data_IF_706736872166
#
_entry.id   IF_706736872166
#
_cell.length_a   1.000
_cell.length_b   1.000
_cell.length_c   1.000
_cell.angle_alpha   90.00
_cell.angle_beta   90.00
_cell.angle_gamma   90.00
#
_symmetry.space_group_name_H-M   'P 1'
#
loop_
_entity.id
_entity.type
_entity.pdbx_description
1 polymer ?
#
# COMPACT_ATOMS: atom_id res chain seq x y z
N UNK A 1 19.78 -7.86 -32.09
CA UNK A 1 19.15 -8.24 -30.57
C UNK A 1 19.08 -7.69 -29.86
N UNK A 2 18.13 -6.61 -29.48
CA UNK A 2 18.43 -5.67 -28.58
C UNK A 2 17.66 -6.62 -27.11
N UNK A 3 18.74 -7.01 -26.43
CA UNK A 3 18.04 -6.84 -25.22
C UNK A 3 17.78 -5.70 -24.11
N UNK A 4 16.76 -5.20 -24.29
CA UNK A 4 16.18 -4.15 -23.48
C UNK A 4 16.85 -4.41 -22.20
N UNK A 5 17.37 -4.17 -21.27
CA UNK A 5 17.81 -3.79 -19.98
C UNK A 5 16.53 -3.54 -18.76
N UNK A 6 15.68 -3.86 -18.39
CA UNK A 6 14.40 -3.69 -18.14
C UNK A 6 14.55 -2.68 -17.17
N UNK A 7 14.00 -1.14 -18.08
CA UNK A 7 14.28 -0.25 -17.01
C UNK A 7 13.41 -0.36 -16.00
N UNK A 8 14.42 -0.21 -14.82
CA UNK A 8 13.47 -0.67 -13.37
C UNK A 8 12.33 0.57 -13.01
N UNK A 9 11.15 0.63 -13.52
CA UNK A 9 10.14 1.68 -13.58
C UNK A 9 9.55 1.26 -12.08
N UNK A 10 9.74 2.65 -11.73
CA UNK A 10 8.89 2.65 -10.19
C UNK A 10 7.35 2.68 -10.62
N UNK A 11 6.82 1.92 -9.88
CA UNK A 11 4.95 2.14 -10.23
C UNK A 11 4.53 2.12 -8.63
N UNK A 12 2.99 2.43 -9.34
CA UNK A 12 2.68 2.19 -8.03
C UNK A 12 1.91 0.67 -7.74
N UNK A 13 2.73 0.34 -6.49
CA UNK A 13 2.04 -1.40 -6.31
C UNK A 13 0.81 -1.69 -5.22
N UNK A 14 0.03 -2.04 -6.01
CA UNK A 14 -1.19 -2.64 -4.91
C UNK A 14 -0.77 -3.37 -4.38
N UNK A 15 -1.16 -3.28 -2.56
CA UNK A 15 -0.76 -4.10 -1.60
C UNK A 15 -1.66 -4.25 -0.50
N UNK A 16 -1.87 -5.43 0.29
CA UNK A 16 -2.55 -5.98 1.09
C UNK A 16 -2.15 -5.74 2.63
N UNK A 17 -2.62 -4.91 3.14
CA UNK A 17 -2.69 -5.02 5.07
C UNK A 17 -3.32 -6.43 5.37
N UNK A 18 -2.64 -7.29 5.84
CA UNK A 18 -3.59 -8.21 6.74
C UNK A 18 -3.27 -8.22 8.86
N UNK A 19 -2.78 -7.03 8.66
CA UNK A 19 -2.72 -6.22 10.09
C UNK A 19 -4.10 -6.22 10.70
N UNK A 20 -4.40 -6.54 11.85
CA UNK A 20 -5.81 -6.21 12.77
C UNK A 20 -6.02 -4.91 12.89
N UNK A 21 -7.14 -4.61 12.47
CA UNK A 21 -8.07 -2.98 12.65
C UNK A 21 -7.60 -2.34 14.23
N UNK A 22 -7.10 -2.63 14.89
CA UNK A 22 -6.38 -2.54 16.46
C UNK A 22 -5.30 -2.71 16.26
N UNK A 23 -4.31 -3.17 15.43
CA UNK A 23 -2.80 -3.05 15.38
C UNK A 23 -2.53 -1.80 15.99
N UNK A 24 -1.49 -1.25 16.25
CA UNK A 24 -0.86 -0.65 16.71
C UNK A 24 0.16 0.42 15.80
N UNK A 25 0.70 -0.67 14.75
CA UNK A 25 1.24 -0.54 13.55
C UNK A 25 0.78 -0.68 12.48
N UNK A 26 -0.02 -0.59 11.99
CA UNK A 26 -0.80 -0.58 10.58
C UNK A 26 0.19 -0.96 9.40
N UNK A 27 0.27 -1.00 8.18
CA UNK A 27 1.16 -1.49 7.18
C UNK A 27 1.47 0.21 6.41
N UNK A 28 0.89 0.54 6.38
CA UNK A 28 1.35 1.90 5.79
C UNK A 28 1.64 2.83 6.70
N UNK A 29 1.72 2.80 7.94
CA UNK A 29 2.52 3.60 9.56
C UNK A 29 4.05 2.60 9.12
N UNK A 30 3.88 1.74 9.42
CA UNK A 30 5.30 0.76 8.79
C UNK A 30 6.27 1.05 7.77
N UNK A 31 5.21 1.35 6.66
CA UNK A 31 5.82 1.65 5.36
C UNK A 31 6.76 2.91 5.34
N UNK A 32 5.73 4.00 5.25
CA UNK A 32 5.97 5.38 5.60
C UNK A 32 7.22 5.02 7.10
N UNK A 33 7.48 4.38 8.25
CA UNK A 33 8.57 4.90 8.80
C UNK A 33 10.08 4.35 8.14
N UNK A 34 9.43 2.94 6.92
CA UNK A 34 10.47 3.25 6.48
C UNK A 34 10.91 3.88 4.78
N UNK A 35 10.49 4.76 5.14
CA UNK A 35 10.90 5.56 3.91
C UNK A 35 9.85 5.74 2.72
N UNK A 36 9.31 4.65 2.52
CA UNK A 36 8.49 4.01 1.09
C UNK A 36 7.52 5.24 1.24
N UNK A 37 7.12 5.71 -0.13
CA UNK A 37 6.28 6.90 -0.69
C UNK A 37 4.57 5.58 -0.39
N UNK A 38 3.82 6.20 -0.01
CA UNK A 38 2.53 5.20 0.37
C UNK A 38 1.28 6.30 0.68
N UNK A 39 0.95 5.41 -0.28
CA UNK A 39 -1.45 6.27 -0.25
C UNK A 39 -2.58 4.99 0.21
N UNK A 40 -3.18 5.40 0.84
CA UNK A 40 -4.19 5.02 1.64
C UNK A 40 -5.38 6.20 1.85
N UNK A 41 -6.40 6.06 0.85
CA UNK A 41 -7.61 7.08 1.69
C UNK A 41 -7.55 6.87 2.89
N UNK A 42 -7.86 7.82 3.30
CA UNK A 42 -8.46 8.00 5.38
C UNK A 42 -9.48 8.88 5.21
N UNK A 43 -10.49 8.45 6.37
CA UNK A 43 -11.36 8.97 6.58
C UNK A 43 -11.32 9.04 8.61
N UNK A 44 -12.20 10.37 8.36
CA UNK A 44 -12.60 10.81 10.19
C UNK A 44 -13.54 9.67 10.87
N UNK A 45 -13.08 9.03 11.57
CA UNK A 45 -13.80 8.14 12.68
C UNK A 45 -13.85 8.42 14.17
N UNK A 46 -15.31 8.84 14.83
CA UNK A 46 -15.43 9.04 16.15
C UNK A 46 -15.10 7.46 16.98
N UNK A 47 -13.67 7.59 17.44
CA UNK A 47 -13.16 6.47 18.51
C UNK A 47 -13.25 7.07 19.54
N UNK A 48 -13.48 5.99 20.54
CA UNK A 48 -13.80 6.12 21.86
C UNK A 48 -12.44 5.03 23.18
N UNK A 49 -11.40 6.17 23.35
CA UNK A 49 -10.24 5.76 24.29
C UNK A 49 -10.34 6.15 25.65
N UNK A 50 -10.47 5.30 26.48
CA UNK A 50 -10.74 5.41 27.79
C UNK A 50 -12.11 6.30 28.28
N UNK A 51 -13.18 6.03 27.39
CA UNK A 51 -14.19 6.58 28.25
C UNK A 51 -13.96 8.05 27.47
N UNK A 52 -13.35 8.96 26.87
CA UNK A 52 -13.30 10.22 25.82
C UNK A 52 -13.19 9.81 23.98
N UNK A 53 -14.59 10.55 23.56
CA UNK A 53 -14.85 10.71 21.88
C UNK A 53 -13.55 11.04 21.70
N UNK A 54 -12.86 10.92 20.82
CA UNK A 54 -11.85 11.39 19.76
C UNK A 54 -11.89 11.25 18.66
N UNK A 55 -11.35 12.13 17.45
CA UNK A 55 -11.59 12.38 16.01
C UNK A 55 -10.17 11.64 15.53
N UNK A 56 -10.71 10.30 15.21
CA UNK A 56 -8.76 9.49 14.30
C UNK A 56 -9.39 9.49 13.01
N UNK A 57 -8.25 9.69 12.29
CA UNK A 57 -7.70 8.94 11.11
C UNK A 57 -7.61 7.91 10.90
N UNK A 58 -8.61 7.03 10.20
CA UNK A 58 -8.48 5.64 10.05
C UNK A 58 -8.23 5.31 8.49
N UNK A 59 -7.75 4.14 7.87
CA UNK A 59 -8.09 4.05 6.13
C UNK A 59 -9.27 3.75 6.38
N UNK A 60 -9.91 4.37 5.18
CA UNK A 60 -11.32 4.11 4.67
C UNK A 60 -11.81 2.51 4.18
N UNK A 61 -10.54 1.57 3.47
CA UNK A 61 -9.80 0.46 3.29
C UNK A 61 -8.83 0.29 3.88
N UNK A 62 -9.09 -0.62 4.85
CA UNK A 62 -8.02 -1.21 5.98
C UNK A 62 -7.23 -2.16 5.26
N UNK A 63 -7.47 -3.26 4.47
CA UNK A 63 -6.97 -3.80 3.47
C UNK A 63 -6.08 -3.56 2.65
N UNK A 64 -6.11 -2.23 2.03
CA UNK A 64 -5.96 -1.42 0.81
C UNK A 64 -4.75 -0.41 0.96
N UNK A 65 -3.80 -0.23 0.41
CA UNK A 65 -2.31 0.74 0.49
C UNK A 65 -2.32 0.53 -0.97
N UNK A 66 -1.44 1.65 -1.63
CA UNK A 66 -0.63 1.62 -2.96
C UNK A 66 0.57 2.10 -1.97
N UNK A 67 2.05 1.71 -2.88
CA UNK A 67 3.04 1.69 -2.20
C UNK A 67 4.09 2.35 -3.97
N UNK A 68 4.57 3.48 -3.92
CA UNK A 68 5.37 3.84 -5.14
C UNK A 68 6.74 3.56 -5.04
N UNK A 69 7.59 2.55 -5.68
CA UNK A 69 9.01 2.26 -5.60
C UNK A 69 9.57 1.14 -6.64
N UNK A 70 10.08 0.76 -6.78
CA UNK A 70 10.51 -0.70 -7.96
C UNK A 70 10.41 -1.62 -7.20
N UNK A 71 9.53 -3.29 -7.64
CA UNK A 71 9.41 -4.39 -6.97
C UNK A 71 10.56 -4.65 -6.54
N UNK A 72 11.93 -4.70 -6.68
CA UNK A 72 13.08 -4.78 -6.02
C UNK A 72 12.82 -4.26 -4.86
N UNK A 73 12.55 -3.12 -4.54
CA UNK A 73 12.79 -1.78 -3.21
C UNK A 73 11.96 -3.04 -2.30
N UNK A 74 10.36 -3.04 -2.69
CA UNK A 74 9.28 -4.09 -2.18
C UNK A 74 9.32 -5.28 -1.30
N UNK A 75 10.33 -6.14 -2.10
CA UNK A 75 10.14 -7.53 -2.40
C UNK A 75 11.28 -7.78 -1.13
N UNK A 76 12.02 -7.58 -0.43
CA UNK A 76 12.30 -7.46 0.89
C UNK A 76 11.53 -7.64 1.89
N UNK A 77 10.99 -5.89 1.91
CA UNK A 77 10.03 -5.99 2.96
C UNK A 77 8.72 -6.68 3.14
N UNK A 78 8.11 -7.44 1.67
CA UNK A 78 7.35 -8.38 2.06
C UNK A 78 7.71 -9.79 2.42
N UNK A 79 8.90 -9.82 2.08
CA UNK A 79 9.60 -11.16 2.84
C UNK A 79 9.36 -11.20 4.35
N UNK A 80 10.07 -9.63 4.50
CA UNK A 80 10.17 -9.63 5.89
C UNK A 80 9.26 -9.77 6.85
N UNK A 81 8.26 -8.73 6.47
CA UNK A 81 6.52 -8.61 6.90
C UNK A 81 5.38 -9.41 6.11
N UNK A 82 5.37 -10.53 6.48
CA UNK A 82 4.11 -11.64 5.57
C UNK A 82 2.64 -11.09 5.86
N UNK A 83 2.60 -10.30 6.56
CA UNK A 83 0.91 -9.38 6.78
C UNK A 83 1.19 -8.33 6.04
N UNK A 84 2.12 -8.01 5.24
CA UNK A 84 2.16 -6.99 3.64
C UNK A 84 2.13 -7.87 2.64
N UNK A 85 1.19 -8.24 2.31
CA UNK A 85 0.98 -8.65 0.72
C UNK A 85 0.86 -7.87 -0.61
N UNK A 86 1.13 -8.55 -1.90
CA UNK A 86 1.20 -7.78 -3.02
C UNK A 86 -0.59 -8.23 -3.40
N UNK A 87 -1.49 -7.47 -4.11
CA UNK A 87 -2.55 -7.94 -4.92
C UNK A 87 -1.87 -8.44 -5.84
N UNK A 88 -2.50 -9.42 -6.37
CA UNK A 88 -2.66 -10.15 -7.82
C UNK A 88 -3.60 -10.01 -8.74
N UNK A 89 -3.38 -9.83 -10.27
CA UNK A 89 -4.20 -9.35 -10.85
C UNK A 89 -4.89 -10.87 -10.89
N UNK A 90 -6.48 -11.02 -10.72
CA UNK A 90 -7.05 -11.94 -11.20
C UNK A 90 -7.26 -12.26 -13.14
N UNK A 91 -6.81 -13.74 -13.08
CA UNK A 91 -6.82 -13.76 -14.53
C UNK A 91 -5.45 -13.48 -15.17
N UNK A 92 -4.14 -12.67 -14.66
CA UNK A 92 -3.13 -12.34 -14.82
C UNK A 92 -2.21 -13.85 -14.49
N UNK A 93 -0.86 -13.58 -15.00
CA UNK A 93 0.16 -14.61 -14.59
C UNK A 93 0.03 -14.74 -13.52
N UNK A 94 0.87 -16.17 -13.10
CA UNK A 94 1.44 -16.32 -11.88
C UNK A 94 2.06 -15.66 -10.76
N UNK A 95 1.38 -15.30 -9.91
CA UNK A 95 1.92 -14.00 -8.95
C UNK A 95 2.27 -12.80 -9.50
N UNK A 96 0.98 -12.51 -10.77
CA UNK A 96 1.38 -10.75 -11.44
C UNK A 96 1.15 -9.97 -10.66
N UNK A 97 2.16 -8.79 -9.82
CA UNK A 97 1.32 -8.05 -9.03
C UNK A 97 0.54 -7.13 -9.27
N UNK A 98 -0.41 -6.52 -8.99
CA UNK A 98 -1.14 -5.18 -9.58
C UNK A 98 0.02 -4.22 -9.06
N UNK A 99 -0.31 -3.22 -10.72
CA UNK A 99 -0.20 -1.81 -10.83
C UNK A 99 -0.86 -1.04 -11.23
N UNK A 100 0.07 0.50 -10.60
CA UNK A 100 -1.53 1.40 -11.53
C UNK A 100 -0.16 2.45 -11.68
N UNK A 101 -0.35 2.78 -13.37
CA UNK A 101 0.33 4.37 -13.61
C UNK A 101 0.32 5.02 -12.54
N UNK A 102 1.46 5.98 -12.43
CA UNK A 102 1.14 7.27 -12.03
C UNK A 102 0.36 8.60 -11.92
N UNK A 103 0.14 8.53 -13.40
CA UNK A 103 -1.42 9.64 -13.65
C UNK A 103 -2.73 9.07 -13.35
N UNK A 104 -2.67 8.02 -13.32
CA UNK A 104 -3.86 7.10 -13.25
C UNK A 104 -4.23 7.20 -11.52
N UNK A 105 -2.83 7.06 -10.65
CA UNK A 105 -2.90 6.94 -9.19
C UNK A 105 -2.86 8.93 -8.94
N UNK A 106 -2.21 9.68 -9.76
CA UNK A 106 -2.54 11.21 -9.29
C UNK A 106 -3.81 11.96 -9.35
N UNK A 107 -4.08 10.60 -10.33
CA UNK A 107 -6.07 11.04 -10.96
C UNK A 107 -6.67 10.62 -9.33
N UNK A 108 -6.51 9.47 -8.90
CA UNK A 108 -7.51 8.92 -8.08
C UNK A 108 -7.03 9.58 -6.64
N UNK A 109 -5.84 10.16 -6.19
CA UNK A 109 -5.35 10.66 -5.21
C UNK A 109 -6.20 12.07 -4.94
N UNK A 110 -6.01 13.11 -6.18
CA UNK A 110 -6.73 14.00 -6.38
C UNK A 110 -8.57 14.12 -6.39
N UNK A 111 -8.87 13.16 -6.17
CA UNK A 111 -10.28 12.84 -6.60
C UNK A 111 -10.79 12.62 -5.45
N UNK A 112 -10.25 12.19 -4.47
CA UNK A 112 -10.65 11.45 -3.02
C UNK A 112 -10.13 12.52 -1.74
#
# INVERSE_FOLDING_TARGET
MATSEGEKQTCWYVMRDLKRANAKLPAYKQLLNEHFEVFTPMKEQLSVHGGKRTREEVPFIQDLLFVHDTQEAIDPFVEKYPTIQYRFQKGGGYKNPMTVADADMERFIHAV
#
